data_IF_861551888249
#
_entry.id   IF_861551888249
#
_cell.length_a   1.000
_cell.length_b   1.000
_cell.length_c   1.000
_cell.angle_alpha   90.00
_cell.angle_beta   90.00
_cell.angle_gamma   90.00
#
_symmetry.space_group_name_H-M   'P 1'
#
loop_
_entity.id
_entity.type
_entity.pdbx_description
1 polymer ?
#
# COMPACT_ATOMS: atom_id res chain seq x y z
N UNK A 1 5.30 5.47 23.55
CA UNK A 1 4.90 6.35 22.45
C UNK A 1 3.66 6.21 22.11
N UNK A 2 2.25 6.95 22.44
CA UNK A 2 1.26 7.04 21.40
C UNK A 2 1.21 6.77 20.14
N UNK A 3 0.62 6.44 19.47
CA UNK A 3 0.43 5.57 18.01
C UNK A 3 0.82 7.38 17.03
N UNK A 4 -0.55 8.23 17.89
CA UNK A 4 -0.64 9.37 17.36
C UNK A 4 0.90 10.38 17.13
N UNK A 5 1.78 10.63 18.40
CA UNK A 5 2.85 10.99 18.88
C UNK A 5 4.04 10.35 18.12
N UNK A 6 4.06 9.11 16.77
CA UNK A 6 4.79 8.49 16.82
C UNK A 6 5.48 9.52 15.80
N UNK A 7 6.82 9.39 15.44
CA UNK A 7 7.94 9.65 14.46
C UNK A 7 9.27 9.07 14.18
N UNK A 8 9.59 8.39 12.90
CA UNK A 8 10.67 7.65 13.22
C UNK A 8 11.40 8.58 13.58
N UNK A 9 11.72 9.91 13.71
CA UNK A 9 12.75 10.40 14.10
C UNK A 9 12.86 10.36 15.48
N UNK A 10 11.63 10.29 16.32
CA UNK A 10 11.75 9.44 17.82
C UNK A 10 11.98 8.12 17.98
N UNK A 11 11.63 7.65 16.97
CA UNK A 11 12.22 6.30 16.95
C UNK A 11 13.81 6.00 17.10
N UNK A 12 14.33 6.40 16.00
CA UNK A 12 15.84 6.51 15.89
C UNK A 12 16.43 6.67 17.18
N UNK A 13 15.98 8.07 17.46
CA UNK A 13 16.84 8.72 18.95
C UNK A 13 16.20 8.03 19.95
N UNK A 14 15.55 7.45 20.57
CA UNK A 14 14.90 6.85 21.83
C UNK A 14 15.69 4.94 21.73
N UNK A 15 15.61 4.44 20.36
CA UNK A 15 16.31 3.08 20.19
C UNK A 15 17.42 3.16 19.36
N UNK A 16 18.33 4.19 19.52
CA UNK A 16 19.54 3.98 18.53
C UNK A 16 19.72 3.41 17.40
N UNK A 17 18.44 3.71 16.79
CA UNK A 17 18.44 3.06 15.13
C UNK A 17 19.39 3.26 13.96
N UNK A 18 19.89 2.39 13.51
CA UNK A 18 20.04 2.93 11.89
C UNK A 18 19.04 2.90 10.95
N UNK A 19 19.11 3.63 9.64
CA UNK A 19 17.84 3.56 8.64
C UNK A 19 19.17 3.24 7.42
N UNK A 20 18.44 2.13 6.89
CA UNK A 20 18.83 1.50 5.67
C UNK A 20 17.84 1.86 4.52
N UNK A 21 17.97 2.62 3.79
CA UNK A 21 16.73 3.42 2.71
C UNK A 21 17.24 2.48 1.09
N UNK A 22 18.15 1.76 1.31
CA UNK A 22 18.59 1.57 -0.37
C UNK A 22 18.68 -0.10 -0.16
N UNK A 23 17.73 -0.34 1.04
CA UNK A 23 17.67 -2.06 0.91
C UNK A 23 16.46 -2.69 0.10
N UNK A 24 16.64 -3.08 -1.03
CA UNK A 24 15.15 -3.94 -1.23
C UNK A 24 14.86 -5.65 -0.34
N UNK A 25 13.92 -4.98 -0.13
CA UNK A 25 13.60 -6.41 1.21
C UNK A 25 12.41 -7.28 0.63
N UNK A 26 12.35 -7.14 -1.04
CA UNK A 26 11.43 -8.17 -1.99
C UNK A 26 12.14 -8.59 -2.76
N UNK A 27 13.55 -8.00 -2.71
CA UNK A 27 14.26 -9.07 -4.01
C UNK A 27 14.03 -10.25 -4.13
N UNK A 28 14.07 -11.21 -3.37
CA UNK A 28 13.84 -12.49 -3.21
C UNK A 28 12.43 -13.26 -3.01
N UNK A 29 11.29 -12.48 -3.86
CA UNK A 29 10.05 -12.76 -3.41
C UNK A 29 9.57 -12.72 -5.23
N UNK A 30 9.20 -13.19 -6.03
CA UNK A 30 8.66 -13.30 -6.97
C UNK A 30 7.73 -12.16 -7.38
N UNK A 31 7.73 -11.70 -8.62
CA UNK A 31 6.76 -11.23 -9.23
C UNK A 31 5.47 -12.22 -9.43
N UNK A 32 3.80 -11.01 -8.80
CA UNK A 32 2.93 -11.65 -9.05
C UNK A 32 2.24 -10.68 -10.79
N UNK A 33 1.35 -11.21 -11.64
CA UNK A 33 1.11 -11.04 -12.73
C UNK A 33 0.38 -10.40 -12.55
N UNK A 34 -0.56 -9.01 -12.54
CA UNK A 34 -2.15 -8.18 -12.17
C UNK A 34 -2.50 -9.10 -12.88
N UNK A 35 -4.15 -9.49 -12.32
CA UNK A 35 -5.03 -10.26 -13.22
C UNK A 35 -5.69 -9.29 -14.01
N UNK A 36 -6.33 -9.96 -15.40
CA UNK A 36 -7.22 -8.72 -16.24
C UNK A 36 -8.33 -8.27 -15.74
N UNK A 37 -9.17 -8.56 -14.32
CA UNK A 37 -10.19 -8.34 -13.53
C UNK A 37 -9.33 -6.86 -13.01
N UNK A 38 -8.71 -7.06 -11.76
CA UNK A 38 -8.09 -6.19 -11.28
C UNK A 38 -7.64 -4.80 -12.15
N UNK A 39 -6.50 -4.99 -13.08
CA UNK A 39 -6.16 -3.93 -14.03
C UNK A 39 -7.04 -3.19 -14.72
N UNK A 40 -8.37 -4.12 -15.41
CA UNK A 40 -9.69 -3.26 -15.77
C UNK A 40 -10.08 -2.19 -14.71
N UNK A 41 -10.68 -3.07 -13.70
CA UNK A 41 -11.37 -2.28 -12.56
C UNK A 41 -10.34 -1.24 -12.09
N UNK A 42 -9.12 -1.07 -11.78
CA UNK A 42 -8.33 0.03 -11.23
C UNK A 42 -8.03 0.99 -12.50
N UNK A 43 -7.71 0.67 -13.83
CA UNK A 43 -7.94 1.50 -15.05
C UNK A 43 -9.64 2.69 -14.38
N UNK A 44 -10.65 1.97 -14.62
CA UNK A 44 -11.93 2.79 -14.55
C UNK A 44 -11.84 3.56 -12.91
N UNK A 45 -11.37 3.29 -11.91
CA UNK A 45 -11.63 3.31 -10.64
C UNK A 45 -10.86 4.59 -10.44
N UNK A 46 -9.56 4.39 -10.81
CA UNK A 46 -8.53 5.68 -10.44
C UNK A 46 -8.55 7.03 -10.95
N UNK A 47 -9.03 7.42 -12.14
CA UNK A 47 -9.34 8.56 -12.38
C UNK A 47 -10.78 9.15 -11.66
N UNK A 48 -11.37 8.58 -11.22
CA UNK A 48 -13.01 8.20 -10.48
C UNK A 48 -12.36 8.90 -8.63
N UNK A 49 -11.71 7.52 -8.21
CA UNK A 49 -11.22 8.44 -6.71
C UNK A 49 -10.41 9.45 -7.14
N UNK A 50 -9.67 9.96 -8.04
CA UNK A 50 -8.82 10.71 -8.14
C UNK A 50 -9.74 12.29 -8.23
N UNK A 51 -11.40 12.04 -9.30
CA UNK A 51 -12.08 13.44 -9.44
C UNK A 51 -12.68 13.61 -8.12
N UNK A 52 -13.03 12.79 -7.33
CA UNK A 52 -13.84 12.55 -5.96
C UNK A 52 -12.80 13.10 -4.90
N UNK A 53 -11.56 13.05 -4.91
CA UNK A 53 -10.23 13.43 -3.92
C UNK A 53 -10.36 13.05 -2.19
N UNK A 54 -11.42 12.49 -2.08
CA UNK A 54 -11.48 12.16 -0.84
C UNK A 54 -10.72 11.09 -0.41
N UNK A 55 -10.01 10.64 0.64
CA UNK A 55 -9.63 9.84 1.36
C UNK A 55 -10.69 8.10 1.41
N UNK A 56 -11.99 8.45 1.29
CA UNK A 56 -12.91 7.30 1.39
C UNK A 56 -13.06 7.01 -0.13
N UNK A 57 -13.23 7.71 -1.03
CA UNK A 57 -12.82 7.36 -2.33
C UNK A 57 -11.82 6.44 -2.84
N UNK A 58 -10.23 6.77 -2.38
CA UNK A 58 -8.99 6.61 -2.49
C UNK A 58 -8.71 4.63 -1.94
N UNK A 59 -9.56 4.99 -0.52
CA UNK A 59 -9.92 3.43 0.08
C UNK A 59 -10.74 2.51 -0.64
N UNK A 60 -11.71 3.16 -1.30
CA UNK A 60 -12.82 2.26 -1.85
C UNK A 60 -12.93 2.22 -3.10
N UNK A 61 -12.20 2.42 -4.26
CA UNK A 61 -12.01 2.38 -5.46
C UNK A 61 -10.62 1.77 -6.02
N UNK A 62 -9.97 2.11 -5.22
CA UNK A 62 -7.91 2.01 -5.23
C UNK A 62 -7.74 0.45 -3.99
N UNK A 63 -7.35 0.78 -2.89
CA UNK A 63 -7.08 0.00 -1.80
C UNK A 63 -7.71 -1.56 -1.60
N UNK A 64 -9.35 -0.77 -1.60
CA UNK A 64 -9.85 -2.56 -1.41
C UNK A 64 -9.95 -3.71 -2.47
N UNK A 65 -10.22 -2.87 -3.50
CA UNK A 65 -10.05 -3.80 -4.52
C UNK A 65 -8.29 -4.73 -5.36
N UNK A 66 -7.28 -3.83 -4.54
CA UNK A 66 -6.24 -4.89 -4.46
C UNK A 66 -6.10 -5.61 -3.59
N UNK A 67 -6.65 -5.34 -2.18
CA UNK A 67 -6.44 -6.13 -0.78
C UNK A 67 -7.72 -7.22 -1.49
N UNK A 68 -8.95 -7.23 -1.96
CA UNK A 68 -9.88 -8.16 -2.30
C UNK A 68 -8.71 -9.39 -3.90
N UNK A 69 -8.29 -8.31 -4.57
CA UNK A 69 -7.56 -9.39 -5.40
C UNK A 69 -6.69 -10.18 -4.62
N UNK A 70 -5.40 -9.53 -3.84
CA UNK A 70 -4.94 -10.53 -2.99
C UNK A 70 -5.25 -11.18 -2.30
N UNK A 71 -6.31 -11.17 -0.95
CA UNK A 71 -7.42 -12.53 -0.66
C UNK A 71 -7.59 -13.95 -1.31
N UNK A 72 -8.03 -13.36 -2.94
CA UNK A 72 -8.29 -14.52 -4.11
C UNK A 72 -7.68 -15.55 -4.24
N UNK A 73 -5.96 -15.15 -4.31
CA UNK A 73 -5.19 -16.03 -4.40
C UNK A 73 -4.41 -16.71 -3.52
N UNK A 74 -4.69 -16.45 -2.26
CA UNK A 74 -4.27 -17.05 -1.28
C UNK A 74 -5.13 -18.49 -0.87
N UNK A 75 -6.58 -18.34 -1.44
CA UNK A 75 -7.41 -19.17 -1.26
C UNK A 75 -7.04 -20.53 -2.51
#
# INVERSE_FOLDING_TARGET
>A
MSYSDFTLKKAKDAFALTVIEDQDLFSQTAEISISMHLSETLAYNIPLAMAIGTEKARSELIIANILLAMASQTA
#
